data_IF_262773360958
#
_entry.id   IF_262773360958
#
_cell.length_a   1.000
_cell.length_b   1.000
_cell.length_c   1.000
_cell.angle_alpha   90.00
_cell.angle_beta   90.00
_cell.angle_gamma   90.00
#
_symmetry.space_group_name_H-M   'P 1'
#
loop_
_entity.id
_entity.type
_entity.pdbx_description
1 polymer ?
#
# COMPACT_ATOMS: atom_id res chain seq x y z
N UNK A 1 -11.52 11.64 11.67
CA UNK A 1 -10.29 10.40 11.83
C UNK A 1 -9.95 9.86 10.24
N UNK A 2 -8.86 9.85 9.66
CA UNK A 2 -8.84 8.90 8.22
C UNK A 2 -9.08 7.26 8.48
N UNK A 3 -10.40 6.90 7.64
CA UNK A 3 -10.22 5.02 7.64
C UNK A 3 -8.79 4.63 7.09
N UNK A 4 -8.35 3.71 7.96
CA UNK A 4 -6.94 3.02 7.67
C UNK A 4 -6.76 2.74 5.90
N UNK A 5 -8.00 2.26 4.93
CA UNK A 5 -7.74 2.55 3.55
C UNK A 5 -7.54 3.75 3.06
N UNK A 6 -8.00 4.96 3.98
CA UNK A 6 -7.50 6.12 3.08
C UNK A 6 -5.84 6.28 3.18
N UNK A 7 -5.49 5.92 4.45
CA UNK A 7 -4.28 5.53 4.69
C UNK A 7 -3.22 5.08 4.31
N UNK A 8 -3.81 4.22 3.84
CA UNK A 8 -3.13 3.32 2.97
C UNK A 8 -2.72 3.41 1.25
N UNK A 9 -3.56 3.97 1.34
CA UNK A 9 -4.03 5.05 -0.43
C UNK A 9 -2.66 6.41 -0.51
N UNK A 10 -2.57 6.55 0.75
CA UNK A 10 -1.66 7.68 0.09
C UNK A 10 -0.01 7.28 0.83
N UNK A 11 -0.16 6.23 1.46
CA UNK A 11 1.43 5.76 1.64
C UNK A 11 1.84 5.09 0.47
N UNK A 12 0.39 4.13 -0.45
CA UNK A 12 0.53 3.95 -1.59
C UNK A 12 1.44 4.85 -2.85
N UNK A 13 0.44 5.61 -3.01
CA UNK A 13 0.68 7.11 -4.08
C UNK A 13 2.36 7.68 -3.86
N UNK A 14 2.89 7.80 -2.36
CA UNK A 14 4.00 8.14 -2.02
C UNK A 14 5.25 7.11 -2.61
N UNK A 15 4.92 5.78 -2.31
CA UNK A 15 5.65 4.66 -2.52
C UNK A 15 5.64 4.89 -3.95
N UNK A 16 4.71 4.86 -4.74
CA UNK A 16 5.04 4.89 -6.42
C UNK A 16 5.66 6.00 -6.73
N UNK A 17 5.92 7.14 -5.90
CA UNK A 17 6.84 8.49 -6.49
C UNK A 17 8.09 8.13 -6.08
N UNK A 18 8.30 7.26 -4.73
CA UNK A 18 9.77 7.00 -4.80
C UNK A 18 10.17 5.94 -5.77
N UNK A 19 9.34 5.46 -6.25
CA UNK A 19 9.86 3.84 -6.97
C UNK A 19 10.15 4.86 -8.33
N UNK A 20 9.82 6.23 -8.84
CA UNK A 20 10.41 6.73 -9.91
C UNK A 20 11.49 6.88 -9.73
N UNK A 21 11.89 7.87 -8.34
CA UNK A 21 12.90 9.06 -8.05
C UNK A 21 13.70 8.22 -7.28
N UNK A 22 13.62 7.51 -6.90
CA UNK A 22 14.77 6.36 -6.34
C UNK A 22 15.09 5.49 -6.46
N UNK A 23 15.72 5.28 -7.65
CA UNK A 23 15.94 3.71 -8.41
C UNK A 23 17.04 3.12 -7.43
N UNK A 24 18.05 3.62 -6.61
CA UNK A 24 18.83 2.96 -6.23
C UNK A 24 18.03 2.31 -4.69
N UNK A 25 17.02 2.58 -3.82
CA UNK A 25 16.03 1.87 -2.95
C UNK A 25 15.30 1.37 -4.15
N UNK A 26 14.85 1.11 -5.19
CA UNK A 26 13.79 0.64 -5.87
C UNK A 26 13.28 -1.10 -5.68
N UNK A 27 14.20 -1.95 -5.07
CA UNK A 27 13.66 -2.88 -4.37
C UNK A 27 12.95 -2.99 -3.10
N UNK A 28 13.53 -2.19 -2.48
CA UNK A 28 12.99 -1.75 -0.87
C UNK A 28 11.22 -1.01 -1.37
N UNK A 29 11.41 -0.24 -2.44
CA UNK A 29 10.29 0.79 -2.49
C UNK A 29 9.02 -0.33 -2.79
N UNK A 30 9.44 -1.52 -4.15
CA UNK A 30 8.67 -3.16 -4.87
C UNK A 30 7.89 -3.49 -3.23
N UNK A 31 9.35 -3.84 -2.62
CA UNK A 31 8.89 -4.54 -0.95
C UNK A 31 7.48 -3.86 -0.46
N UNK A 32 7.76 -2.72 0.28
CA UNK A 32 7.06 -1.91 0.59
C UNK A 32 5.47 -1.40 0.03
N UNK A 33 5.33 -1.64 -1.49
CA UNK A 33 4.42 -1.83 -2.19
C UNK A 33 3.72 -2.98 -2.07
N UNK A 34 4.53 -3.67 -2.50
CA UNK A 34 3.51 -5.71 -1.69
C UNK A 34 3.04 -5.52 -0.72
N UNK A 35 3.66 -4.66 0.70
CA UNK A 35 2.86 -5.02 1.94
C UNK A 35 1.90 -4.13 1.67
N UNK A 36 1.92 -3.13 1.32
CA UNK A 36 0.53 -2.50 1.23
C UNK A 36 -0.50 -2.79 0.44
N UNK A 37 -0.05 -3.04 -1.00
CA UNK A 37 -1.43 -4.02 -1.64
C UNK A 37 -2.05 -5.39 -0.69
N UNK A 38 -0.97 -5.85 -0.45
CA UNK A 38 -1.64 -7.03 0.58
C UNK A 38 -2.52 -6.64 1.73
N UNK A 39 -1.89 -5.64 2.83
CA UNK A 39 -2.77 -5.15 3.25
C UNK A 39 -4.33 -4.87 2.83
N UNK A 40 -4.57 -3.94 1.80
CA UNK A 40 -5.52 -3.63 1.33
C UNK A 40 -6.57 -4.67 1.01
N UNK A 41 -5.76 -5.58 0.47
CA UNK A 41 -6.74 -6.63 -0.14
C UNK A 41 -7.43 -7.46 0.90
N UNK A 42 -6.23 -7.85 2.37
CA UNK A 42 -7.05 -8.58 3.65
C UNK A 42 -7.73 -8.20 4.58
N UNK A 43 -7.74 -6.77 3.88
CA UNK A 43 -9.16 -5.86 4.40
C UNK A 43 -10.23 -5.76 3.67
N UNK A 44 -10.16 -6.12 2.78
CA UNK A 44 -11.25 -6.11 1.29
C UNK A 44 -11.70 -7.37 1.73
N UNK A 45 -10.79 -8.93 2.16
CA UNK A 45 -11.77 -9.89 2.23
C UNK A 45 -11.95 -10.27 3.30
N UNK A 46 -11.49 -9.67 4.52
CA UNK A 46 -12.32 -9.43 5.57
C UNK A 46 -13.33 -8.77 5.83
N UNK A 47 -13.31 -7.76 5.08
CA UNK A 47 -14.95 -7.15 4.89
C UNK A 47 -16.16 -7.69 4.04
N UNK A 48 -15.48 -8.59 3.15
CA UNK A 48 -16.43 -9.41 2.31
C UNK A 48 -16.71 -10.87 3.53
N UNK A 49 -15.84 -11.36 4.53
CA UNK A 49 -16.52 -12.29 5.20
C UNK A 49 -17.67 -11.74 6.63
N UNK A 50 -17.44 -10.59 6.67
CA UNK A 50 -18.75 -10.22 7.54
C UNK A 50 -20.10 -10.13 7.08
N UNK A 51 -20.14 -10.14 5.68
CA UNK A 51 -21.25 -9.84 5.27
C UNK A 51 -22.00 -11.52 4.66
#
# INVERSE_FOLDING_TARGET
MMNRTEILRLQREKVLTNIQEDYANRAKWLTELMDIDDEIEEMAEQKHKVN
#
